data_IF_493221543355
#
_entry.id   IF_493221543355
#
_cell.length_a   1.000
_cell.length_b   1.000
_cell.length_c   1.000
_cell.angle_alpha   90.00
_cell.angle_beta   90.00
_cell.angle_gamma   90.00
#
_symmetry.space_group_name_H-M   'P 1'
#
loop_
_entity.id
_entity.type
_entity.pdbx_description
1 polymer ?
#
# COMPACT_ATOMS: atom_id res chain seq x y z
N UNK A 1 -11.28 0.30 -2.72
CA UNK A 1 -10.23 0.33 -2.32
C UNK A 1 -10.60 -0.22 -0.71
N UNK A 2 -10.15 -1.75 -0.33
CA UNK A 2 -10.86 -2.77 0.53
C UNK A 2 -9.62 -2.00 2.00
N UNK A 3 -10.71 -2.94 3.23
CA UNK A 3 -9.63 -2.65 4.62
C UNK A 3 -8.50 -3.03 4.65
N UNK A 4 -8.49 -3.67 5.75
CA UNK A 4 -7.66 -4.87 6.30
C UNK A 4 -6.21 -4.33 6.88
N UNK A 5 -5.64 -3.12 6.95
CA UNK A 5 -4.54 -2.57 7.50
C UNK A 5 -3.56 -2.87 6.69
N UNK A 6 -3.57 -2.72 5.40
CA UNK A 6 -2.63 -4.11 4.08
C UNK A 6 -2.14 -5.12 4.52
N UNK A 7 -2.86 -5.60 5.68
CA UNK A 7 -2.39 -6.67 6.12
C UNK A 7 -2.94 -7.97 5.76
N UNK A 8 -4.41 -7.69 5.17
CA UNK A 8 -5.25 -8.45 5.06
C UNK A 8 -6.47 -8.04 4.08
N UNK A 9 -7.76 -8.83 3.53
CA UNK A 9 -8.84 -8.13 2.52
C UNK A 9 -8.31 -8.78 1.69
N UNK A 10 -9.39 -8.19 0.77
CA UNK A 10 -9.34 -9.50 -0.93
C UNK A 10 -10.60 -8.18 -1.74
N UNK A 11 -10.04 -8.00 -3.01
CA UNK A 11 -10.82 -7.46 -4.26
C UNK A 11 -11.87 -7.91 -4.38
N UNK A 12 -12.34 -9.34 -4.02
CA UNK A 12 -13.68 -9.72 -4.35
C UNK A 12 -14.57 -10.56 -2.81
N UNK A 13 -14.36 -9.64 -2.35
CA UNK A 13 -14.71 -10.10 -0.33
C UNK A 13 -15.95 -9.29 -0.29
N UNK A 14 -16.23 -8.28 -1.22
CA UNK A 14 -18.06 -7.66 -1.35
C UNK A 14 -18.94 -8.43 -1.97
N UNK A 15 -19.82 -8.39 -1.57
CA UNK A 15 -21.01 -9.76 -2.12
C UNK A 15 -21.69 -9.04 -3.72
N UNK A 16 -21.37 -9.63 -4.98
CA UNK A 16 -21.96 -9.05 -5.93
C UNK A 16 -23.66 -8.66 -6.14
N UNK A 17 -24.24 -8.89 -5.62
CA UNK A 17 -25.93 -8.80 -5.46
C UNK A 17 -25.05 -7.12 -5.07
N UNK A 18 -24.62 -7.10 -3.64
CA UNK A 18 -24.64 -5.69 -3.46
C UNK A 18 -24.08 -4.88 -4.23
N UNK A 19 -23.32 -5.04 -4.41
CA UNK A 19 -22.49 -4.16 -5.74
C UNK A 19 -23.51 -3.92 -6.26
N UNK A 20 -24.60 -4.87 -7.16
CA UNK A 20 -25.04 -4.44 -8.58
C UNK A 20 -25.78 -3.75 -7.87
N UNK A 21 -27.25 -4.24 -6.93
CA UNK A 21 -28.24 -3.32 -6.43
C UNK A 21 -27.40 -1.66 -5.84
N UNK A 22 -26.57 -1.72 -5.31
CA UNK A 22 -25.92 -0.23 -5.36
C UNK A 22 -25.57 1.05 -5.73
N UNK A 23 -24.70 0.20 -6.77
CA UNK A 23 -24.04 0.66 -8.07
C UNK A 23 -24.01 0.37 -9.65
N UNK A 24 -24.11 -0.90 -10.10
CA UNK A 24 -24.62 -1.18 -11.28
C UNK A 24 -25.76 -0.59 -11.96
N UNK A 25 -26.59 -0.99 -10.91
CA UNK A 25 -28.18 -1.02 -11.62
C UNK A 25 -28.79 0.70 -11.15
N UNK A 26 -27.55 1.64 -11.09
CA UNK A 26 -27.40 3.17 -10.65
C UNK A 26 -26.71 3.57 -11.70
N UNK A 27 -26.42 3.15 -12.53
CA UNK A 27 -25.80 3.39 -13.99
C UNK A 27 -23.80 3.95 -13.33
N UNK A 28 -24.01 3.30 -12.50
CA UNK A 28 -22.43 3.16 -12.18
C UNK A 28 -21.17 2.16 -12.42
N UNK A 29 -19.70 2.23 -12.82
CA UNK A 29 -19.19 1.16 -13.37
C UNK A 29 -18.40 1.48 -12.07
N UNK A 30 -18.55 -0.08 -10.89
CA UNK A 30 -17.95 -0.38 -9.95
C UNK A 30 -16.55 -0.73 -10.14
N UNK A 31 -15.41 -0.32 -9.40
CA UNK A 31 -14.28 -1.47 -9.87
C UNK A 31 -13.69 -1.71 -8.40
N UNK A 32 -13.37 -3.14 -8.61
CA UNK A 32 -12.53 -3.19 -7.21
C UNK A 32 -10.83 -4.36 -7.84
N UNK A 33 -9.74 -3.55 -7.31
CA UNK A 33 -8.54 -4.14 -7.58
C UNK A 33 -7.84 -4.53 -6.60
N UNK A 34 -7.33 -5.45 -6.65
CA UNK A 34 -6.37 -6.50 -5.71
C UNK A 34 -5.00 -5.36 -5.80
N UNK A 35 -4.57 -5.55 -4.08
CA UNK A 35 -3.32 -5.05 -4.23
C UNK A 35 -2.37 -5.92 -3.30
N UNK A 36 -0.97 -6.06 -3.16
CA UNK A 36 -0.32 -6.97 -2.41
C UNK A 36 -0.29 -6.51 -1.14
N UNK A 37 -0.58 -7.51 0.17
CA UNK A 37 -0.63 -7.05 1.36
C UNK A 37 0.65 -8.14 2.03
N UNK A 38 0.34 -7.37 3.19
CA UNK A 38 1.36 -7.88 4.49
C UNK A 38 2.69 -7.89 4.38
N UNK A 39 3.52 -8.82 4.49
CA UNK A 39 5.16 -8.58 3.87
C UNK A 39 5.17 -8.22 2.78
N UNK A 40 4.56 -8.87 1.85
CA UNK A 40 4.64 -8.89 0.15
C UNK A 40 4.28 -7.22 -0.29
N UNK A 41 3.44 -6.48 0.69
CA UNK A 41 2.88 -4.74 0.16
C UNK A 41 3.41 -3.74 0.88
N UNK A 42 4.50 -4.36 1.93
CA UNK A 42 4.59 -3.40 2.77
C UNK A 42 5.97 -3.30 3.97
N UNK A 43 6.75 -4.48 2.85
CA UNK A 43 8.51 -4.83 3.26
C UNK A 43 8.74 -3.54 3.08
N UNK A 44 10.07 -3.44 4.17
CA UNK A 44 11.21 -2.10 3.65
C UNK A 44 12.36 -2.53 4.28
N UNK A 45 12.97 -1.76 3.76
CA UNK A 45 14.72 -1.86 3.67
C UNK A 45 15.23 -0.10 4.37
N UNK A 46 16.31 -0.39 4.14
CA UNK A 46 17.12 1.40 4.43
C UNK A 46 17.57 2.06 3.48
N UNK A 47 17.75 1.20 2.27
CA UNK A 47 17.74 1.50 1.48
C UNK A 47 16.09 0.85 0.40
N UNK A 48 15.66 1.88 -0.69
CA UNK A 48 14.96 1.52 -1.66
C UNK A 48 15.38 1.12 -2.97
N UNK A 49 16.57 1.03 -3.32
CA UNK A 49 17.05 0.77 -4.72
C UNK A 49 16.93 -0.69 -4.91
N UNK A 50 16.77 -2.03 -4.23
CA UNK A 50 16.84 -2.99 -4.42
C UNK A 50 15.25 -3.41 -4.49
N UNK A 51 14.69 -3.51 -3.69
CA UNK A 51 13.07 -3.14 -3.62
C UNK A 51 12.43 -1.76 -2.96
N UNK A 52 11.59 -1.07 -3.70
CA UNK A 52 10.53 -0.46 -3.33
C UNK A 52 9.95 -0.41 -2.17
N UNK A 53 9.99 0.40 -1.21
CA UNK A 53 8.99 0.25 -0.03
C UNK A 53 7.48 0.58 -1.25
N UNK A 54 6.74 0.43 0.34
CA UNK A 54 5.17 0.56 -0.48
C UNK A 54 4.89 0.16 -1.70
N UNK A 55 4.92 -1.34 -1.70
CA UNK A 55 4.65 -2.37 -2.85
C UNK A 55 3.11 -1.89 -2.89
N UNK A 56 2.76 -1.76 -1.95
CA UNK A 56 1.04 -1.96 -2.37
C UNK A 56 0.48 -0.57 -2.51
N UNK A 57 1.10 0.53 -2.45
CA UNK A 57 0.63 2.20 -2.74
C UNK A 57 1.12 1.95 -4.29
N UNK A 58 1.77 1.37 -5.03
CA UNK A 58 1.84 1.28 -6.17
C UNK A 58 1.31 0.54 -6.86
N UNK A 59 1.09 -0.37 -6.11
CA UNK A 59 0.04 -1.88 -6.86
C UNK A 59 -1.51 -0.83 -6.86
N UNK A 60 -1.90 0.06 -5.78
CA UNK A 60 -3.37 0.72 -6.00
C UNK A 60 -3.35 1.54 -7.02
N UNK A 61 -1.88 2.50 -6.96
CA UNK A 61 -1.59 3.79 -8.05
C UNK A 61 -2.02 3.09 -9.74
N UNK A 62 -1.09 2.19 -9.72
CA UNK A 62 -1.07 1.50 -11.48
C UNK A 62 -2.94 1.14 -11.56
N UNK A 63 -3.39 0.40 -10.32
CA UNK A 63 -4.59 0.01 -10.45
C UNK A 63 -6.22 1.21 -10.92
N UNK A 64 -5.57 2.62 -10.24
CA UNK A 64 -6.47 3.87 -10.81
C UNK A 64 -5.72 4.32 -11.60
N UNK A 65 -4.34 4.05 -12.32
CA UNK A 65 -3.78 4.48 -13.54
C UNK A 65 -4.83 3.39 -15.01
N UNK A 66 -4.72 2.39 -14.54
CA UNK A 66 -5.51 1.63 -15.31
C UNK A 66 -6.89 2.16 -15.70
N UNK A 67 -7.60 2.31 -14.29
CA UNK A 67 -9.24 2.55 -14.50
C UNK A 67 -9.30 4.17 -15.23
N UNK A 68 -8.23 5.04 -15.10
CA UNK A 68 -8.29 6.33 -15.51
C UNK A 68 -8.12 5.96 -17.11
N UNK A 69 -7.23 4.85 -17.58
CA UNK A 69 -6.98 4.64 -19.34
C UNK A 69 -8.18 3.70 -19.55
N UNK A 70 -8.85 2.96 -19.36
CA UNK A 70 -9.44 1.57 -19.78
C UNK A 70 -11.17 2.08 -19.16
N UNK A 71 -11.35 3.00 -18.40
CA UNK A 71 -13.26 2.86 -18.13
C UNK A 71 -13.92 3.29 -19.01
N UNK A 72 -13.74 4.14 -19.84
CA UNK A 72 -14.46 4.26 -21.09
C UNK A 72 -14.87 2.90 -21.74
N UNK A 73 -14.06 2.38 -21.73
CA UNK A 73 -14.47 0.90 -22.50
C UNK A 73 -15.33 -0.22 -22.15
N UNK A 74 -15.62 -0.03 -20.75
CA UNK A 74 -16.92 -0.56 -19.67
C UNK A 74 -17.55 0.36 -19.48
N UNK A 75 -17.81 1.63 -20.44
CA UNK A 75 -19.11 2.57 -20.18
C UNK A 75 -19.22 3.40 -19.17
N UNK A 76 -17.80 3.84 -18.65
CA UNK A 76 -17.59 4.84 -17.75
C UNK A 76 -16.87 5.94 -18.23
N UNK A 77 -16.56 7.08 -17.12
CA UNK A 77 -16.02 8.59 -17.84
C UNK A 77 -15.14 8.45 -16.87
N UNK A 78 -13.44 8.67 -17.73
CA UNK A 78 -12.60 8.69 -17.15
C UNK A 78 -12.12 10.14 -16.38
N UNK A 79 -13.02 10.89 -16.35
CA UNK A 79 -13.09 12.24 -16.21
C UNK A 79 -14.44 12.47 -14.34
N UNK A 80 -14.63 11.35 -14.61
CA UNK A 80 -15.75 11.33 -13.40
C UNK A 80 -15.28 10.08 -12.40
N UNK A 81 -14.09 9.89 -12.37
CA UNK A 81 -13.62 8.85 -11.14
C UNK A 81 -13.46 9.20 -9.52
N UNK A 82 -14.02 8.11 -9.32
CA UNK A 82 -13.87 8.32 -7.77
C UNK A 82 -13.73 7.29 -7.09
N UNK A 83 -12.27 7.56 -6.17
CA UNK A 83 -11.34 6.84 -4.99
C UNK A 83 -12.68 6.18 -3.73
N UNK A 84 -12.75 4.96 -3.17
CA UNK A 84 -13.70 5.10 -2.42
C UNK A 84 -12.87 3.78 -1.41
N UNK A 85 -13.01 4.36 -0.17
CA UNK A 85 -12.06 2.93 0.61
C UNK A 85 -12.62 3.02 1.96
N UNK A 86 -12.49 2.10 2.60
CA UNK A 86 -13.24 1.61 4.19
C UNK A 86 -11.66 1.28 4.72
N UNK A 87 -12.29 1.83 5.96
CA UNK A 87 -10.98 1.87 6.98
C UNK A 87 -9.38 2.14 6.02
N UNK A 88 -7.93 1.43 6.41
CA UNK A 88 -6.86 1.33 5.38
C UNK A 88 -7.48 1.97 4.28
N UNK A 89 -8.62 1.22 3.80
CA UNK A 89 -8.51 1.86 2.17
C UNK A 89 -9.46 3.04 2.04
N UNK A 90 -9.94 3.43 3.30
CA UNK A 90 -10.53 5.02 3.45
C UNK A 90 -9.13 6.01 3.77
N UNK A 91 -7.78 5.44 4.74
CA UNK A 91 -6.70 6.09 4.48
C UNK A 91 -5.99 5.87 3.38
N UNK A 92 -5.90 5.33 2.53
CA UNK A 92 -5.10 5.20 1.21
C UNK A 92 -5.97 6.54 0.53
N UNK A 93 -7.33 6.45 0.03
CA UNK A 93 -8.28 7.17 -0.46
C UNK A 93 -7.19 9.12 -0.31
N UNK A 94 -7.24 9.49 1.24
CA UNK A 94 -6.92 10.49 1.74
C UNK A 94 -5.47 10.73 1.44
N UNK A 95 -4.77 9.40 1.44
CA UNK A 95 -3.20 9.76 1.18
C UNK A 95 -2.51 10.00 -0.09
N UNK A 96 -3.46 9.38 -1.15
CA UNK A 96 -3.02 9.34 -2.47
C UNK A 96 -3.30 11.08 -2.72
N UNK A 97 -4.91 11.37 -2.47
CA UNK A 97 -5.42 13.02 -3.02
C UNK A 97 -4.11 13.96 -2.01
N UNK A 98 -3.98 13.56 -0.98
CA UNK A 98 -2.98 14.58 -0.30
C UNK A 98 -1.44 14.54 -1.07
N UNK A 99 -1.30 13.32 -1.78
CA UNK A 99 0.18 13.77 -2.22
C UNK A 99 0.30 14.34 -3.76
N UNK A 100 0.84 15.40 -3.48
CA UNK A 100 1.26 15.67 -5.05
C UNK A 100 2.41 14.96 -5.87
N UNK A 101 2.70 13.75 -5.37
CA UNK A 101 3.47 13.04 -6.07
C UNK A 101 3.00 11.79 -7.08
N UNK A 102 1.45 11.74 -6.41
CA UNK A 102 0.81 10.57 -6.89
C UNK A 102 -0.40 10.86 -7.81
N UNK A 103 -0.38 12.10 -8.14
CA UNK A 103 -1.30 12.55 -8.92
C UNK A 103 -1.28 14.01 -9.45
N UNK A 104 0.24 14.77 -9.73
CA UNK A 104 -0.04 16.34 -9.72
C UNK A 104 -0.63 16.97 -10.44
N UNK A 105 -1.16 16.49 -11.78
CA UNK A 105 -2.09 16.78 -12.74
C UNK A 105 -3.78 16.65 -12.17
N UNK A 106 -3.74 16.09 -11.13
CA UNK A 106 -5.06 15.99 -10.68
C UNK A 106 -5.81 15.10 -11.83
N UNK A 107 -5.40 13.66 -12.65
CA UNK A 107 -6.00 13.50 -13.37
C UNK A 107 -6.95 12.47 -13.36
N UNK A 108 -6.02 11.81 -12.81
CA UNK A 108 -6.63 10.08 -12.27
C UNK A 108 -7.96 9.69 -11.57
N UNK A 109 -7.99 11.26 -10.94
CA UNK A 109 -9.76 11.26 -10.01
C UNK A 109 -10.28 12.19 -9.44
N UNK A 110 -11.23 12.64 -9.27
CA UNK A 110 -11.89 13.70 -9.53
C UNK A 110 -12.78 13.80 -7.68
N UNK A 111 -12.96 12.82 -7.29
CA UNK A 111 -13.61 12.47 -5.90
C UNK A 111 -12.97 11.55 -5.16
N UNK A 112 -12.97 11.71 -3.48
CA UNK A 112 -12.68 10.46 -2.66
C UNK A 112 -14.07 10.32 -2.21
N UNK A 113 -14.20 8.84 -1.35
CA UNK A 113 -15.13 8.28 -0.34
C UNK A 113 -13.91 8.33 0.98
N UNK A 114 -14.00 8.23 2.19
CA UNK A 114 -13.35 8.01 2.93
C UNK A 114 -13.94 7.22 3.92
N UNK A 115 -14.28 6.15 4.19
CA UNK A 115 -15.52 5.34 5.34
C UNK A 115 -14.40 4.88 6.29
N UNK A 116 -14.72 5.42 7.69
CA UNK A 116 -13.71 5.35 8.80
C UNK A 116 -12.24 5.27 8.42
N UNK A 117 -11.91 5.94 7.91
CA UNK A 117 -10.59 6.29 8.20
C UNK A 117 -9.71 6.36 9.55
N UNK A 118 -8.37 5.12 9.15
CA UNK A 118 -7.44 4.93 10.41
C UNK A 118 -6.25 5.37 9.76
N UNK A 119 -5.53 6.64 9.82
CA UNK A 119 -4.19 6.71 9.60
C UNK A 119 -3.24 5.82 10.49
N UNK A 120 -2.52 5.07 9.51
CA UNK A 120 -1.45 4.51 10.39
C UNK A 120 -0.43 4.37 9.79
N UNK A 121 0.57 5.05 9.99
CA UNK A 121 1.51 5.33 9.33
C UNK A 121 2.75 4.63 10.56
N UNK A 122 3.50 3.44 9.63
CA UNK A 122 4.87 2.99 9.99
C UNK A 122 5.71 3.67 9.76
N UNK A 123 7.33 4.20 10.96
CA UNK A 123 8.06 4.21 10.61
C UNK A 123 8.92 3.14 9.31
N UNK A 124 9.83 3.73 8.87
CA UNK A 124 10.94 3.01 7.53
C UNK A 124 11.70 1.97 8.72
N UNK A 125 12.78 2.50 9.82
CA UNK A 125 13.34 2.01 10.41
C UNK A 125 12.68 0.54 11.37
N UNK A 126 11.33 1.13 12.17
CA UNK A 126 10.64 -0.05 12.43
C UNK A 126 10.44 -1.17 11.61
N UNK A 127 10.07 -0.78 10.42
CA UNK A 127 9.31 -1.92 9.51
C UNK A 127 10.53 -2.43 8.86
N UNK A 128 11.70 -1.99 8.81
CA UNK A 128 12.97 -2.29 7.93
C UNK A 128 13.72 -3.55 9.33
N UNK A 129 13.98 -3.21 10.17
CA UNK A 129 14.22 -3.91 11.65
C UNK A 129 13.05 -5.38 11.73
N UNK A 130 11.71 -4.92 11.23
CA UNK A 130 10.97 -6.66 11.44
C UNK A 130 11.21 -7.14 9.92
N UNK A 131 11.41 -6.76 9.26
CA UNK A 131 11.60 -7.55 7.63
C UNK A 131 12.98 -8.43 7.73
N UNK A 132 13.96 -7.87 8.59
CA UNK A 132 15.07 -8.43 8.60
C UNK A 132 14.86 -9.88 9.51
N UNK A 133 14.06 -9.25 10.75
CA UNK A 133 13.14 -10.33 11.81
C UNK A 133 13.11 -11.34 11.22
N UNK A 134 12.30 -11.21 10.15
CA UNK A 134 11.31 -12.18 9.52
C UNK A 134 12.19 -13.07 8.73
N UNK A 135 13.72 -12.13 7.80
CA UNK A 135 13.81 -12.82 6.86
C UNK A 135 15.08 -14.06 7.71
N UNK A 136 15.51 -13.54 8.64
CA UNK A 136 15.97 -14.27 9.84
C UNK A 136 15.18 -15.82 9.91
N UNK A 137 14.09 -16.04 10.59
CA UNK A 137 12.88 -16.57 11.02
C UNK A 137 12.92 -17.80 9.51
N UNK A 138 13.49 -16.88 8.47
CA UNK A 138 13.09 -17.86 7.37
C UNK A 138 14.86 -18.29 6.96
N UNK A 139 15.81 -18.55 7.88
CA UNK A 139 16.38 -18.86 6.95
C UNK A 139 17.90 -17.76 6.25
N UNK A 140 16.68 -16.63 5.86
CA UNK A 140 18.12 -15.75 4.59
C UNK A 140 18.61 -14.33 5.72
N UNK A 141 19.29 -14.83 7.10
CA UNK A 141 20.09 -13.73 7.77
C UNK A 141 20.54 -14.59 8.90
N UNK A 142 21.81 -14.34 9.42
CA UNK A 142 22.31 -15.39 10.68
C UNK A 142 21.92 -15.11 12.05
N UNK A 143 21.45 -13.13 11.85
CA UNK A 143 20.84 -12.45 12.84
C UNK A 143 19.29 -11.83 12.75
N UNK A 144 18.85 -12.10 13.27
CA UNK A 144 17.07 -11.01 13.85
C UNK A 144 17.68 -9.47 13.06
N UNK A 145 18.93 -8.62 13.97
CA UNK A 145 19.35 -7.70 13.92
C UNK A 145 19.75 -7.38 12.75
N UNK A 146 19.35 -6.18 12.11
CA UNK A 146 19.57 -5.50 10.92
C UNK A 146 21.44 -4.60 10.99
N UNK A 147 22.15 -4.80 9.82
CA UNK A 147 23.18 -4.19 10.01
C UNK A 147 22.69 -2.58 9.89
N UNK A 148 22.94 -1.58 10.62
CA UNK A 148 22.95 0.02 10.51
C UNK A 148 24.50 0.11 10.47
N UNK A 149 24.97 1.14 9.73
CA UNK A 149 23.76 1.40 7.95
C UNK A 149 23.89 -0.23 7.22
N UNK A 150 22.77 -0.29 6.52
CA UNK A 150 22.68 -1.51 5.98
C UNK A 150 22.89 -1.13 4.62
N UNK A 151 23.86 -2.22 3.88
CA UNK A 151 24.56 -1.69 2.28
C UNK A 151 23.59 -2.33 1.73
N UNK A 152 23.74 -1.95 0.04
CA UNK A 152 23.06 -2.34 -1.17
C UNK A 152 23.26 -3.87 -0.77
N UNK A 153 24.70 -4.34 -0.72
CA UNK A 153 25.21 -5.63 -0.97
C UNK A 153 24.16 -6.67 -0.05
N UNK A 154 24.26 -6.12 1.20
CA UNK A 154 23.30 -6.79 2.12
C UNK A 154 22.03 -6.97 1.46
N UNK A 155 21.40 -5.61 1.46
CA UNK A 155 20.00 -5.78 1.25
C UNK A 155 19.60 -7.00 0.07
N UNK A 156 20.38 -6.58 -1.22
CA UNK A 156 20.58 -7.54 -2.68
C UNK A 156 20.49 -9.38 -1.60
N UNK A 157 21.69 -9.65 -0.95
CA UNK A 157 21.72 -11.00 -0.63
C UNK A 157 20.20 -11.27 -0.20
N UNK A 158 19.78 -10.44 1.03
CA UNK A 158 18.51 -11.05 1.81
C UNK A 158 17.55 -10.66 0.81
N UNK A 159 17.11 -9.87 -0.01
CA UNK A 159 16.03 -10.14 -1.17
C UNK A 159 16.23 -11.45 -2.02
N UNK A 160 17.50 -11.62 -2.56
CA UNK A 160 17.58 -12.63 -3.24
C UNK A 160 17.28 -14.29 -2.91
N UNK A 161 17.74 -14.15 -1.37
CA UNK A 161 17.21 -15.27 -0.53
C UNK A 161 15.74 -15.44 -0.47
N UNK A 162 15.17 -14.21 0.05
CA UNK A 162 13.31 -13.87 0.30
C UNK A 162 12.85 -14.92 -0.93
N UNK A 163 13.19 -14.17 -1.79
CA UNK A 163 12.66 -14.37 -3.28
C UNK A 163 12.71 -16.16 -3.49
N UNK A 164 14.02 -16.93 -3.03
CA UNK A 164 13.61 -18.12 -3.18
C UNK A 164 12.97 -19.00 -2.19
N UNK A 165 12.56 -18.26 -1.24
CA UNK A 165 11.49 -19.25 0.02
C UNK A 165 10.43 -19.51 -0.60
N UNK A 166 9.38 -20.27 -0.64
CA UNK A 166 7.93 -20.58 -0.78
C UNK A 166 7.07 -19.08 -0.08
N UNK A 167 6.56 -18.89 -0.70
CA UNK A 167 5.64 -17.42 -0.57
C UNK A 167 4.68 -17.89 1.32
N UNK A 168 4.23 -19.38 0.97
CA UNK A 168 3.11 -19.49 2.42
C UNK A 168 4.36 -20.18 3.54
N UNK A 169 5.44 -19.93 3.26
CA UNK A 169 6.33 -19.78 4.37
C UNK A 169 6.30 -18.50 5.10
N UNK A 170 6.93 -17.93 4.10
CA UNK A 170 7.02 -16.36 4.44
C UNK A 170 5.19 -15.86 5.09
N UNK A 171 4.44 -15.92 4.36
CA UNK A 171 3.22 -15.99 4.97
C UNK A 171 2.64 -16.53 6.30
N UNK A 172 3.11 -17.87 6.52
CA UNK A 172 3.31 -18.46 7.99
C UNK A 172 3.89 -17.51 8.86
N UNK A 173 5.22 -17.72 8.38
CA UNK A 173 5.88 -16.63 9.43
C UNK A 173 5.08 -14.84 10.01
N UNK A 174 5.12 -14.40 9.24
CA UNK A 174 4.52 -12.93 9.03
C UNK A 174 3.12 -13.31 10.19
N UNK A 175 2.54 -14.99 9.78
CA UNK A 175 0.91 -14.28 10.95
C UNK A 175 1.18 -15.15 12.13
N UNK A 176 2.52 -15.59 12.49
CA UNK A 176 2.94 -15.56 13.78
C UNK A 176 3.43 -14.04 14.31
N UNK A 177 4.55 -13.75 13.62
CA UNK A 177 4.37 -12.14 13.83
C UNK A 177 3.38 -10.78 14.68
N UNK A 178 2.23 -11.53 13.48
CA UNK A 178 1.29 -11.04 13.53
C UNK A 178 0.53 -11.39 14.65
N UNK A 179 1.05 -12.17 15.35
CA UNK A 179 -0.03 -12.64 17.34
C UNK A 179 1.19 -12.53 18.11
N UNK A 180 2.17 -12.04 18.06
CA UNK A 180 3.34 -11.64 18.93
C UNK A 180 3.35 -9.78 18.53
N UNK A 181 2.05 -9.06 17.82
CA UNK A 181 2.10 -7.84 17.54
C UNK A 181 2.89 -7.16 17.60
N UNK A 182 3.25 -8.17 16.10
CA UNK A 182 4.87 -7.35 15.01
C UNK A 182 4.13 -7.24 13.88
N UNK A 183 2.88 -6.35 13.32
CA UNK A 183 2.04 -6.74 11.72
C UNK A 183 2.90 -6.22 10.68
N UNK A 184 2.84 -6.90 9.65
CA UNK A 184 3.00 -5.81 8.82
C UNK A 184 2.29 -4.82 8.10
N UNK A 185 1.67 -4.14 8.63
CA UNK A 185 0.81 -3.46 8.35
C UNK A 185 0.69 -1.61 8.26
N UNK A 186 -0.39 -0.97 7.59
CA UNK A 186 0.03 0.47 7.51
C UNK A 186 1.01 0.74 6.50
N UNK A 187 0.74 1.79 6.21
CA UNK A 187 1.19 2.97 5.13
C UNK A 187 2.78 4.06 5.52
N UNK A 188 3.98 3.16 4.79
CA UNK A 188 5.46 3.85 5.05
C UNK A 188 5.40 5.37 4.69
N UNK A 189 5.41 5.98 5.49
CA UNK A 189 5.99 7.43 5.06
C UNK A 189 7.50 7.47 4.51
N UNK A 190 6.82 7.38 3.00
CA UNK A 190 8.12 7.11 2.15
C UNK A 190 7.95 7.32 0.81
N UNK A 191 8.76 6.93 -0.30
CA UNK A 191 7.87 7.33 -1.97
C UNK A 191 6.93 6.00 -1.85
N UNK A 192 6.16 6.36 -2.71
CA UNK A 192 5.66 6.96 -3.60
C UNK A 192 4.51 8.21 -2.98
N UNK A 193 4.30 7.77 -1.78
CA UNK A 193 3.39 9.05 -0.83
C UNK A 193 4.36 10.21 -0.85
N UNK A 194 5.36 10.25 -0.52
CA UNK A 194 6.21 11.35 -0.11
C UNK A 194 7.94 11.20 -0.52
N UNK A 195 8.44 12.10 -0.89
CA UNK A 195 9.65 11.94 -0.96
C UNK A 195 10.73 12.05 0.14
N UNK A 196 11.70 10.75 0.22
CA UNK A 196 12.56 10.38 1.22
C UNK A 196 13.11 11.74 2.11
N UNK A 197 13.02 11.33 3.37
CA UNK A 197 13.35 12.69 4.27
C UNK A 197 12.88 14.58 4.23
N UNK A 198 11.41 13.68 3.53
CA UNK A 198 10.41 15.15 3.61
C UNK A 198 10.25 15.45 5.24
N UNK A 199 9.76 15.98 5.58
CA UNK A 199 9.18 16.77 7.26
C UNK A 199 7.90 16.38 6.93
N UNK A 200 6.80 16.13 8.24
CA UNK A 200 5.46 15.71 7.55
C UNK A 200 4.65 17.21 7.80
N UNK A 201 5.79 18.36 8.26
CA UNK A 201 5.08 20.07 8.34
C UNK A 201 4.84 19.97 7.05
N UNK A 202 6.10 19.69 5.78
CA UNK A 202 6.30 20.28 4.56
C UNK A 202 5.75 19.29 4.03
N UNK A 203 5.05 18.21 4.23
CA UNK A 203 3.88 17.29 3.69
C UNK A 203 2.87 18.17 3.46
N UNK A 204 2.30 18.76 4.58
CA UNK A 204 1.10 19.09 4.66
C UNK A 204 0.78 20.63 4.05
N UNK A 205 2.54 21.35 4.25
CA UNK A 205 2.42 22.83 3.09
C UNK A 205 1.82 22.52 1.69
N UNK A 206 2.68 21.48 1.42
CA UNK A 206 2.59 21.19 0.04
C UNK A 206 1.37 19.96 -0.55
N UNK A 207 0.39 19.70 0.68
CA UNK A 207 -0.92 19.13 0.07
C UNK A 207 -1.74 20.19 -0.71
N UNK A 208 -2.54 19.40 -1.90
CA UNK A 208 -3.15 19.85 -2.60
C UNK A 208 -4.84 19.62 -2.30
N UNK A 209 -5.03 19.35 -1.24
CA UNK A 209 -6.07 19.03 -0.72
C UNK A 209 -6.76 20.22 0.14
N UNK A 210 -7.92 21.30 -0.58
CA UNK A 210 -8.88 21.58 0.40
C UNK A 210 -9.98 20.78 0.90
N UNK A 211 -9.47 21.45 3.05
CA UNK A 211 -10.98 20.47 3.59
C UNK A 211 -11.39 22.00 3.49
N UNK A 212 -12.70 21.75 2.89
CA UNK A 212 -14.24 22.76 3.01
C UNK A 212 -14.61 22.44 4.35
#
# INVERSE_FOLDING_TARGET
>A
MHGGSLNSGSAVMSDDQFITDKYSSKDVVFVTSAFRLGFFGVLAFENDEVVPRNLALYDIIAGIDYVHHEIAAFGGDPKQVTVMGHSQGGSIAMIIAASSLIDPNKLLFQQLIAISPALNYRPVAGRSDLTWRLAHEVGCTKTSERPHPTTLEQTTEVVECLRSVDALDILARQKALDKEGLPFDGVLFAPPFVKDGTAFEDFLANSTVSVF
#
